data_IF_646928213005
#
_entry.id   IF_646928213005
#
_cell.length_a   1.000
_cell.length_b   1.000
_cell.length_c   1.000
_cell.angle_alpha   90.00
_cell.angle_beta   90.00
_cell.angle_gamma   90.00
#
_symmetry.space_group_name_H-M   'P 1'
#
loop_
_entity.id
_entity.type
_entity.pdbx_description
1 polymer ?
#
# COMPACT_ATOMS: atom_id res chain seq x y z
N UNK A 1 32.99 17.77 -21.46
CA UNK A 1 33.22 16.94 -22.92
C UNK A 1 31.48 17.21 -22.99
N UNK A 2 31.40 17.83 -24.20
CA UNK A 2 30.06 18.56 -24.85
C UNK A 2 29.16 17.15 -25.46
N UNK A 3 29.84 16.35 -26.60
CA UNK A 3 29.33 15.76 -27.26
C UNK A 3 30.09 14.19 -27.59
N UNK A 4 29.39 13.30 -26.84
CA UNK A 4 29.89 11.70 -27.65
C UNK A 4 29.08 11.26 -28.33
N UNK A 5 29.55 10.07 -29.24
CA UNK A 5 28.51 8.61 -29.72
C UNK A 5 28.76 7.83 -29.23
N UNK A 6 29.81 7.07 -28.50
CA UNK A 6 30.24 5.84 -27.77
C UNK A 6 31.38 6.64 -26.64
N UNK A 7 31.24 6.41 -25.11
CA UNK A 7 32.13 6.29 -24.33
C UNK A 7 31.95 5.35 -23.51
N UNK A 8 33.88 4.84 -22.87
CA UNK A 8 33.81 3.91 -22.11
C UNK A 8 33.64 4.18 -20.64
N UNK A 9 34.14 4.94 -20.00
CA UNK A 9 34.34 6.09 -19.08
C UNK A 9 34.38 7.34 -18.57
N UNK A 10 33.86 8.01 -18.17
CA UNK A 10 34.57 9.48 -17.73
C UNK A 10 34.93 9.71 -15.85
N UNK A 11 35.45 10.50 -15.95
CA UNK A 11 35.20 10.81 -14.10
C UNK A 11 36.18 12.15 -14.06
N UNK A 12 35.05 12.56 -13.00
CA UNK A 12 35.38 14.34 -12.45
C UNK A 12 34.85 14.96 -13.35
N UNK A 13 34.23 14.83 -14.69
CA UNK A 13 33.68 15.50 -15.56
C UNK A 13 32.39 15.92 -15.58
N UNK A 14 31.72 17.18 -16.32
CA UNK A 14 30.53 17.30 -16.96
C UNK A 14 30.62 16.67 -17.85
N UNK A 15 28.93 15.90 -18.21
CA UNK A 15 28.94 15.86 -19.94
C UNK A 15 27.41 16.03 -20.16
N UNK A 16 27.41 17.13 -21.30
CA UNK A 16 25.95 17.22 -21.85
C UNK A 16 25.55 16.47 -22.53
N UNK A 17 26.17 15.22 -23.38
CA UNK A 17 25.38 14.27 -24.31
C UNK A 17 26.29 13.14 -24.37
N UNK A 18 26.05 12.09 -24.51
CA UNK A 18 25.86 10.64 -25.03
C UNK A 18 25.24 9.87 -25.44
N UNK A 19 25.29 9.31 -26.75
CA UNK A 19 24.22 8.20 -27.25
C UNK A 19 24.78 7.01 -25.81
N UNK A 20 25.76 6.01 -26.12
CA UNK A 20 26.23 5.17 -25.28
C UNK A 20 27.29 5.48 -25.08
N UNK A 21 27.11 5.50 -23.21
CA UNK A 21 27.87 5.23 -22.18
C UNK A 21 28.46 4.05 -21.24
N UNK A 22 29.50 3.49 -20.77
CA UNK A 22 29.81 2.47 -19.81
C UNK A 22 29.41 2.56 -18.55
N UNK A 23 30.52 3.69 -18.04
CA UNK A 23 30.71 3.53 -16.91
C UNK A 23 30.73 5.47 -16.98
N UNK A 24 30.18 5.86 -15.77
CA UNK A 24 30.97 7.60 -15.16
C UNK A 24 30.84 8.06 -13.96
N UNK A 25 31.41 9.02 -13.35
CA UNK A 25 31.72 9.47 -12.11
C UNK A 25 31.61 11.04 -12.09
N UNK A 26 30.43 11.96 -12.02
CA UNK A 26 30.54 13.26 -12.57
C UNK A 26 29.41 13.76 -12.64
N UNK A 27 28.57 14.29 -13.23
CA UNK A 27 27.42 15.35 -14.14
C UNK A 27 27.37 14.76 -15.23
N UNK A 28 25.91 14.26 -15.47
CA UNK A 28 25.42 13.88 -17.01
C UNK A 28 24.21 14.73 -17.14
N UNK A 29 23.86 15.40 -18.24
CA UNK A 29 22.94 15.83 -18.50
C UNK A 29 21.87 15.41 -19.27
N UNK A 30 22.86 14.71 -20.54
CA UNK A 30 22.01 13.46 -21.00
C UNK A 30 22.24 11.86 -21.49
N UNK A 31 21.88 11.03 -21.32
CA UNK A 31 22.27 9.55 -22.00
C UNK A 31 21.27 8.81 -22.75
N UNK A 32 21.38 8.21 -23.94
CA UNK A 32 20.42 7.35 -24.48
C UNK A 32 20.65 6.02 -23.56
N UNK A 33 21.61 5.65 -23.96
CA UNK A 33 22.01 3.93 -23.21
C UNK A 33 22.86 4.73 -21.91
N UNK A 34 22.80 4.10 -20.88
CA UNK A 34 24.17 4.15 -19.53
C UNK A 34 24.28 2.86 -18.77
N UNK A 35 25.17 2.05 -18.67
CA UNK A 35 25.07 1.15 -18.05
C UNK A 35 25.44 0.88 -16.63
N UNK A 36 26.54 1.95 -16.15
CA UNK A 36 26.59 2.07 -14.76
C UNK A 36 26.87 3.95 -14.38
N UNK A 37 26.71 4.31 -13.42
CA UNK A 37 26.75 5.54 -12.90
C UNK A 37 27.33 5.20 -11.21
N UNK A 38 28.49 6.04 -10.58
CA UNK A 38 28.21 6.58 -9.75
C UNK A 38 28.98 7.67 -8.78
N UNK A 39 28.23 7.66 -7.75
CA UNK A 39 28.65 9.17 -7.33
C UNK A 39 27.93 10.27 -8.47
N UNK A 40 27.07 10.24 -9.16
CA UNK A 40 26.62 10.72 -9.90
C UNK A 40 25.11 11.98 -9.76
N UNK A 41 25.59 12.78 -10.70
CA UNK A 41 23.90 13.92 -11.10
C UNK A 41 23.49 13.80 -12.35
N UNK A 42 22.70 12.89 -12.60
CA UNK A 42 22.03 12.50 -13.73
C UNK A 42 20.99 13.27 -13.79
N UNK A 43 20.66 14.13 -15.13
CA UNK A 43 19.65 14.78 -15.53
C UNK A 43 18.55 13.82 -16.14
N UNK A 44 18.32 13.75 -17.36
CA UNK A 44 18.13 12.82 -18.19
C UNK A 44 18.70 11.01 -18.75
N UNK A 45 18.61 9.80 -18.69
CA UNK A 45 18.26 9.16 -19.18
C UNK A 45 17.25 8.06 -20.14
N UNK A 46 17.44 7.33 -21.28
CA UNK A 46 16.65 6.53 -21.51
C UNK A 46 16.57 5.38 -21.07
N UNK A 47 17.69 4.54 -21.20
CA UNK A 47 18.07 3.24 -20.99
C UNK A 47 19.08 3.41 -19.99
N UNK A 48 18.79 2.72 -18.45
CA UNK A 48 20.30 3.11 -17.54
C UNK A 48 20.26 1.62 -17.22
N UNK A 49 21.03 0.88 -17.20
CA UNK A 49 21.02 -0.63 -15.92
C UNK A 49 21.24 -0.35 -15.04
N UNK A 50 21.76 0.18 -14.12
CA UNK A 50 22.36 0.87 -13.11
C UNK A 50 23.13 1.93 -12.53
N UNK A 51 22.07 2.83 -11.06
CA UNK A 51 22.79 3.97 -10.90
C UNK A 51 23.00 4.13 -9.47
N UNK A 52 24.50 4.78 -8.73
CA UNK A 52 24.40 5.09 -7.16
C UNK A 52 24.39 6.76 -7.34
N UNK A 53 23.31 7.74 -6.68
CA UNK A 53 23.67 8.90 -6.61
C UNK A 53 21.96 9.72 -7.11
N UNK A 54 22.35 10.45 -7.75
CA UNK A 54 20.83 11.50 -7.74
C UNK A 54 20.03 11.26 -9.92
N UNK A 55 19.21 10.87 -9.77
CA UNK A 55 18.67 10.48 -10.99
C UNK A 55 17.12 11.61 -10.94
N UNK A 56 17.17 12.76 -12.01
CA UNK A 56 16.01 13.33 -12.29
C UNK A 56 15.33 12.64 -13.11
N UNK A 57 15.73 12.25 -14.19
CA UNK A 57 14.13 11.55 -15.42
C UNK A 57 15.07 10.43 -15.59
N UNK A 58 14.57 9.25 -15.51
CA UNK A 58 14.72 7.77 -16.10
C UNK A 58 13.35 7.14 -16.94
N UNK A 59 13.75 6.59 -18.56
CA UNK A 59 12.65 6.22 -18.59
C UNK A 59 12.60 4.63 -18.46
N UNK A 60 13.55 3.75 -18.60
CA UNK A 60 13.80 2.91 -18.34
C UNK A 60 14.87 2.51 -17.40
N UNK A 61 14.95 1.93 -15.97
CA UNK A 61 15.90 1.11 -15.69
C UNK A 61 15.53 -0.25 -15.32
N UNK A 62 16.78 -0.69 -15.22
CA UNK A 62 16.88 -2.92 -15.45
C UNK A 62 17.30 -2.85 -13.88
N UNK A 63 18.58 -2.51 -13.25
CA UNK A 63 18.81 -3.51 -12.23
C UNK A 63 18.77 -2.31 -11.12
N UNK A 64 19.92 -2.14 -10.06
CA UNK A 64 20.12 -1.81 -8.83
C UNK A 64 19.91 0.10 -8.89
N UNK A 65 19.20 0.25 -7.91
CA UNK A 65 19.38 1.68 -7.84
C UNK A 65 19.33 2.12 -6.41
N UNK A 66 19.98 2.99 -5.92
CA UNK A 66 20.55 3.58 -4.41
C UNK A 66 20.40 5.20 -4.32
N UNK A 67 20.07 5.90 -3.42
CA UNK A 67 20.33 6.94 -3.64
C UNK A 67 18.66 7.70 -4.13
N UNK A 68 18.80 8.98 -4.34
CA UNK A 68 17.60 9.84 -4.64
C UNK A 68 16.99 9.71 -6.43
N UNK A 69 16.09 9.60 -6.42
CA UNK A 69 15.37 9.33 -8.12
C UNK A 69 13.79 10.19 -8.25
N UNK A 70 14.12 11.26 -8.92
CA UNK A 70 12.41 11.99 -8.83
C UNK A 70 11.75 11.44 -9.68
N UNK A 71 11.80 11.22 -11.02
CA UNK A 71 11.22 10.91 -12.53
C UNK A 71 11.89 9.08 -12.67
N UNK A 72 10.76 7.68 -12.63
CA UNK A 72 11.29 6.71 -13.71
C UNK A 72 10.21 6.70 -14.46
N UNK A 73 9.83 6.15 -15.06
CA UNK A 73 8.93 5.11 -16.06
C UNK A 73 8.46 3.74 -15.96
N UNK A 74 9.78 3.30 -16.20
CA UNK A 74 9.45 1.60 -15.82
C UNK A 74 10.94 1.36 -14.89
N UNK A 75 10.52 0.60 -13.98
CA UNK A 75 11.51 0.22 -13.01
C UNK A 75 11.48 -1.58 -12.94
N UNK A 76 12.13 -2.20 -13.53
CA UNK A 76 12.13 -3.71 -13.48
C UNK A 76 12.55 -4.33 -12.28
N UNK A 77 13.08 -3.60 -11.19
CA UNK A 77 13.92 -3.78 -10.50
C UNK A 77 14.28 -3.65 -8.84
N UNK A 78 14.90 -4.19 -8.36
CA UNK A 78 14.78 -3.92 -7.05
C UNK A 78 16.09 -2.88 -6.74
N UNK A 79 15.34 -1.24 -6.60
CA UNK A 79 16.11 -0.14 -5.66
C UNK A 79 16.38 -0.50 -4.26
N UNK A 80 17.25 -0.02 -3.63
CA UNK A 80 17.69 -0.25 -2.17
C UNK A 80 18.16 0.64 -1.41
N UNK A 81 17.55 1.31 -0.52
CA UNK A 81 18.02 2.71 0.25
C UNK A 81 17.26 3.68 -0.17
N UNK A 82 16.26 3.66 -1.38
CA UNK A 82 15.97 4.90 -2.11
C UNK A 82 14.90 5.59 -1.97
N UNK A 83 15.26 6.77 -2.34
CA UNK A 83 13.67 7.85 -1.86
C UNK A 83 13.32 8.25 -3.29
N UNK A 84 12.17 7.82 -3.67
CA UNK A 84 11.66 8.01 -5.51
C UNK A 84 10.38 9.11 -4.98
N UNK A 85 10.55 9.77 -6.13
CA UNK A 85 9.15 10.74 -6.09
C UNK A 85 8.25 10.48 -6.97
N UNK A 86 8.35 9.95 -8.27
CA UNK A 86 7.19 9.19 -8.92
C UNK A 86 7.98 8.13 -9.96
N UNK A 87 7.20 7.05 -9.86
CA UNK A 87 6.97 5.92 -10.45
C UNK A 87 5.88 5.48 -11.25
N UNK A 88 5.77 5.53 -12.70
CA UNK A 88 4.61 5.05 -13.65
C UNK A 88 4.69 2.73 -12.95
N UNK A 89 5.57 2.23 -13.63
CA UNK A 89 5.45 0.89 -13.28
C UNK A 89 6.68 0.55 -12.65
N UNK A 90 7.01 -0.24 -11.31
CA UNK A 90 7.98 -0.74 -10.64
C UNK A 90 7.80 -2.12 -9.91
N UNK A 91 8.51 -2.73 -9.94
CA UNK A 91 8.49 -3.92 -9.62
C UNK A 91 9.21 -4.19 -8.24
N UNK A 92 9.86 -3.75 -7.65
CA UNK A 92 10.46 -4.02 -6.07
C UNK A 92 10.86 -2.74 -6.04
N UNK A 93 10.66 -1.85 -4.32
CA UNK A 93 11.95 -0.82 -4.20
C UNK A 93 11.78 -1.54 -2.39
N UNK A 94 13.16 -0.96 -1.82
CA UNK A 94 13.34 -0.81 -0.22
C UNK A 94 13.25 0.60 -0.17
N UNK A 95 12.77 1.34 0.44
CA UNK A 95 13.09 2.42 1.21
C UNK A 95 11.74 3.18 1.27
N UNK A 96 11.51 5.24 0.43
CA UNK A 96 10.83 5.88 0.64
C UNK A 96 10.09 6.08 -0.72
N UNK A 97 8.38 5.94 -0.74
CA UNK A 97 7.57 5.83 -2.15
C UNK A 97 7.17 7.32 -1.92
N UNK A 98 7.43 8.48 -2.71
CA UNK A 98 6.26 8.99 -2.78
C UNK A 98 5.04 8.88 -3.26
N UNK A 99 5.31 8.73 -4.68
CA UNK A 99 3.78 8.34 -5.62
C UNK A 99 4.15 6.90 -6.74
N UNK A 100 3.56 6.05 -6.75
CA UNK A 100 3.59 5.20 -7.84
C UNK A 100 2.03 4.63 -8.54
N UNK A 101 2.35 4.66 -10.11
CA UNK A 101 0.89 3.82 -10.72
C UNK A 101 0.61 2.58 -10.21
N UNK A 102 1.51 1.66 -11.16
CA UNK A 102 1.37 0.15 -10.61
C UNK A 102 2.92 -0.22 -9.48
N UNK A 103 3.17 -0.58 -8.70
CA UNK A 103 3.95 -1.34 -7.99
C UNK A 103 3.76 -2.60 -7.42
N UNK A 104 4.11 -3.97 -8.09
CA UNK A 104 4.08 -4.94 -7.70
C UNK A 104 4.96 -5.43 -5.93
N UNK A 105 5.61 -4.92 -5.55
CA UNK A 105 6.26 -4.74 -4.19
C UNK A 105 7.30 -3.86 -3.64
N UNK A 106 6.77 -3.29 -2.34
CA UNK A 106 7.62 -2.63 -1.61
C UNK A 106 7.63 -2.70 -0.12
N UNK A 107 9.10 -2.79 0.25
CA UNK A 107 9.40 -2.83 1.97
C UNK A 107 9.72 -1.36 2.46
N UNK A 108 8.95 -0.86 3.38
CA UNK A 108 9.36 0.79 3.48
C UNK A 108 8.44 1.67 3.55
N UNK A 109 7.93 3.17 3.38
CA UNK A 109 7.08 3.71 3.48
C UNK A 109 6.73 3.96 2.10
N UNK A 110 5.50 4.21 1.73
CA UNK A 110 4.76 4.68 0.37
C UNK A 110 3.52 5.64 0.42
N UNK A 111 3.52 6.77 0.56
CA UNK A 111 2.88 7.65 0.12
C UNK A 111 1.42 7.66 -0.80
N UNK A 112 1.35 7.55 -2.02
CA UNK A 112 0.79 7.00 -2.80
C UNK A 112 0.94 5.79 -3.96
N UNK A 113 -0.13 4.95 -3.75
CA UNK A 113 -0.13 4.34 -5.19
C UNK A 113 -1.24 4.13 -5.25
N UNK A 114 -1.61 4.14 -6.72
CA UNK A 114 -2.85 3.39 -7.56
C UNK A 114 -3.22 2.17 -7.42
N UNK A 115 -2.39 1.30 -7.48
CA UNK A 115 -2.29 0.23 -7.69
C UNK A 115 -0.66 -0.57 -7.15
N UNK A 116 -1.41 -1.42 -6.15
CA UNK A 116 -0.18 -2.05 -5.38
C UNK A 116 0.00 -3.71 -5.42
N UNK A 117 0.40 -4.94 -5.36
CA UNK A 117 0.40 -5.98 -4.83
C UNK A 117 0.50 -6.76 -3.67
N UNK A 118 1.65 -6.31 -3.27
CA UNK A 118 2.15 -6.91 -2.20
C UNK A 118 3.07 -5.54 -1.53
N UNK A 119 3.08 -5.38 -0.30
CA UNK A 119 3.61 -4.42 0.86
C UNK A 119 3.95 -4.83 2.20
N UNK A 120 5.53 -4.37 2.74
CA UNK A 120 5.49 -4.52 4.07
C UNK A 120 6.15 -2.78 4.65
N UNK A 121 5.36 -2.75 5.93
CA UNK A 121 6.05 -1.02 6.41
C UNK A 121 4.47 -0.53 6.51
N UNK A 122 4.74 1.00 5.86
CA UNK A 122 3.92 1.82 6.20
C UNK A 122 3.14 2.44 4.64
N UNK A 123 1.73 2.64 4.65
CA UNK A 123 1.10 2.91 3.31
C UNK A 123 0.15 4.31 3.51
N UNK A 124 0.34 5.10 3.78
CA UNK A 124 -0.33 6.00 3.54
C UNK A 124 -1.69 6.37 2.53
N UNK A 125 -1.54 6.32 1.07
CA UNK A 125 -2.88 5.81 0.39
C UNK A 125 -2.78 4.70 -0.68
N UNK A 126 -3.72 4.17 -0.72
CA UNK A 126 -3.98 3.25 -1.98
C UNK A 126 -5.39 3.06 -2.67
N UNK A 127 -5.63 3.05 -3.60
CA UNK A 127 -6.94 3.16 -4.17
C UNK A 127 -6.71 1.54 -4.47
N UNK A 128 -5.83 0.66 -5.15
CA UNK A 128 -6.13 -0.40 -4.33
C UNK A 128 -5.24 -1.51 -4.26
N UNK A 129 -5.30 -2.68 -3.49
CA UNK A 129 -4.23 -3.05 -3.20
C UNK A 129 -4.80 -4.52 -2.50
N UNK A 130 -4.07 -5.63 -3.35
CA UNK A 130 -4.07 -6.91 -3.01
C UNK A 130 -3.56 -7.68 -1.54
N UNK A 131 -2.53 -7.75 -1.72
CA UNK A 131 -1.87 -8.46 -0.05
C UNK A 131 -0.93 -6.72 0.89
N UNK A 132 -0.91 -6.52 2.03
CA UNK A 132 0.06 -6.08 2.74
C UNK A 132 0.30 -7.19 4.36
N UNK A 133 1.56 -7.23 4.95
CA UNK A 133 2.23 -7.73 5.71
C UNK A 133 2.83 -6.81 6.88
N UNK A 134 2.58 -7.09 8.15
CA UNK A 134 3.14 -5.92 9.33
C UNK A 134 2.65 -4.85 8.61
N UNK A 135 1.79 -4.01 7.97
CA UNK A 135 1.54 -2.45 8.04
C UNK A 135 0.45 -1.70 8.64
N UNK A 136 1.00 -0.53 8.95
CA UNK A 136 0.47 0.43 9.12
C UNK A 136 -0.58 1.72 8.00
N UNK A 137 -1.52 1.31 7.60
CA UNK A 137 -2.23 2.22 6.37
C UNK A 137 -3.49 3.13 7.11
N UNK A 138 -3.05 3.89 5.70
CA UNK A 138 -3.71 5.10 6.75
C UNK A 138 -5.40 5.27 5.78
N UNK A 139 -5.11 5.00 4.33
CA UNK A 139 -6.44 4.71 3.53
C UNK A 139 -6.51 3.68 2.66
N UNK A 140 -7.31 3.03 2.30
CA UNK A 140 -7.73 2.20 0.96
C UNK A 140 -8.95 2.35 0.38
N UNK A 141 -9.36 2.15 -0.67
CA UNK A 141 -10.38 1.87 -1.92
C UNK A 141 -11.01 0.50 -1.71
N UNK A 142 -9.65 0.07 -2.09
CA UNK A 142 -10.36 -2.00 -2.54
C UNK A 142 -8.48 -2.66 -2.23
N UNK A 143 -9.27 -3.28 -1.00
CA UNK A 143 -8.51 -4.20 -0.26
C UNK A 143 -8.56 -5.63 -0.02
N UNK A 144 -7.27 -6.84 -1.03
CA UNK A 144 -7.91 -7.81 -0.70
C UNK A 144 -7.57 -8.54 1.12
N UNK A 145 -6.25 -8.59 1.36
CA UNK A 145 -5.65 -8.98 1.96
C UNK A 145 -4.76 -7.95 3.01
N UNK A 146 -4.87 -7.94 4.26
CA UNK A 146 -3.95 -7.17 5.18
C UNK A 146 -3.52 -7.98 6.05
N UNK A 147 -2.79 -8.14 7.29
CA UNK A 147 -2.17 -8.32 8.94
C UNK A 147 -1.23 -6.76 8.86
N UNK A 148 -2.17 -6.43 10.27
CA UNK A 148 -1.71 -5.10 10.41
C UNK A 148 -2.58 -4.13 11.11
N UNK A 149 -2.41 -2.73 11.02
CA UNK A 149 -3.35 -1.76 11.43
C UNK A 149 -3.90 -0.97 10.60
N UNK A 150 -5.02 -0.52 10.10
CA UNK A 150 -5.78 0.10 9.00
C UNK A 150 -6.77 1.01 10.12
N UNK A 151 -6.72 2.53 9.24
CA UNK A 151 -7.37 3.30 9.62
C UNK A 151 -8.41 3.72 8.88
N UNK A 152 -9.13 3.75 7.19
CA UNK A 152 -9.75 3.96 6.73
C UNK A 152 -10.10 2.89 5.57
N UNK A 153 -10.79 2.22 5.76
CA UNK A 153 -10.93 1.38 4.06
C UNK A 153 -12.49 1.84 4.10
N UNK A 154 -12.90 2.12 2.39
CA UNK A 154 -14.27 2.49 2.05
C UNK A 154 -14.15 1.73 0.45
N UNK A 155 -15.26 0.94 0.28
CA UNK A 155 -15.38 0.21 -0.67
C UNK A 155 -15.59 -1.40 -0.20
N UNK A 156 -14.59 -2.05 -0.31
CA UNK A 156 -13.86 -3.51 -0.61
C UNK A 156 -13.20 -3.86 0.65
N UNK A 157 -13.50 -4.78 1.36
CA UNK A 157 -12.24 -5.85 1.90
C UNK A 157 -12.50 -7.05 2.12
N UNK A 158 -11.75 -7.86 1.64
CA UNK A 158 -12.21 -9.57 1.39
C UNK A 158 -11.72 -10.19 2.88
N UNK A 159 -10.57 -9.61 3.40
CA UNK A 159 -9.93 -10.31 4.67
C UNK A 159 -8.82 -9.46 5.42
N UNK A 160 -8.93 -9.29 6.57
CA UNK A 160 -7.59 -8.75 7.37
C UNK A 160 -7.95 -9.72 8.76
N UNK A 161 -6.27 -9.50 9.42
CA UNK A 161 -6.03 -9.65 10.50
C UNK A 161 -5.23 -8.70 11.20
N UNK A 162 -5.98 -7.88 12.37
CA UNK A 162 -5.08 -7.42 13.41
C UNK A 162 -6.26 -6.03 13.55
N UNK A 163 -5.90 -5.21 13.73
CA UNK A 163 -6.86 -3.44 13.76
C UNK A 163 -7.33 -3.01 12.80
N UNK A 164 -8.81 -2.26 12.62
CA UNK A 164 -9.50 -1.82 11.67
C UNK A 164 -9.89 -0.49 12.35
N UNK A 165 -10.12 0.78 12.25
CA UNK A 165 -10.88 1.69 12.74
C UNK A 165 -11.93 2.29 11.81
N UNK A 166 -12.21 2.54 10.58
CA UNK A 166 -13.20 2.92 10.05
C UNK A 166 -13.13 2.01 8.72
N UNK A 167 -14.11 1.19 8.36
CA UNK A 167 -14.47 0.51 7.61
C UNK A 167 -15.95 0.72 7.07
N UNK A 168 -16.51 1.35 5.81
CA UNK A 168 -16.88 1.84 5.00
C UNK A 168 -17.56 1.30 3.87
N UNK A 169 -18.30 0.50 3.67
CA UNK A 169 -19.36 -0.46 2.99
C UNK A 169 -19.29 -1.78 3.24
N UNK A 170 -18.29 -2.72 2.52
CA UNK A 170 -18.26 -3.70 2.98
C UNK A 170 -16.90 -4.67 2.84
N UNK A 171 -17.45 -6.05 4.32
CA UNK A 171 -16.36 -6.37 4.41
C UNK A 171 -16.36 -7.95 5.03
N UNK A 172 -15.93 -8.79 4.02
CA UNK A 172 -16.00 -10.15 4.05
C UNK A 172 -15.78 -11.07 5.29
N UNK A 173 -13.88 -10.95 5.50
CA UNK A 173 -13.85 -11.69 6.92
C UNK A 173 -12.84 -10.52 7.20
N UNK A 174 -13.04 -10.82 9.00
CA UNK A 174 -11.88 -10.17 9.98
C UNK A 174 -11.86 -11.05 11.35
N UNK A 175 -10.31 -10.97 11.84
CA UNK A 175 -9.90 -11.21 12.81
C UNK A 175 -9.32 -10.36 13.59
N UNK A 176 -9.62 -10.09 14.62
CA UNK A 176 -8.80 -8.92 15.78
C UNK A 176 -10.47 -8.11 16.00
N UNK A 177 -9.66 -6.82 16.06
CA UNK A 177 -10.35 -5.56 16.55
C UNK A 177 -10.63 -4.99 15.86
N UNK A 178 -12.24 -3.94 15.57
CA UNK A 178 -12.74 -3.23 14.11
C UNK A 178 -13.93 -1.67 15.37
N UNK A 179 -13.41 -1.27 14.88
CA UNK A 179 -13.42 0.30 15.73
C UNK A 179 -15.62 1.02 15.35
N UNK A 180 -15.17 0.92 13.89
CA UNK A 180 -16.24 1.71 13.53
C UNK A 180 -16.83 0.81 12.02
N UNK A 181 -18.07 0.22 11.72
CA UNK A 181 -18.40 -0.32 10.39
C UNK A 181 -19.77 -0.25 9.87
N UNK A 182 -19.66 0.63 9.02
CA UNK A 182 -20.92 1.73 8.01
C UNK A 182 -22.11 0.82 7.52
N UNK A 183 -21.67 -0.46 6.73
CA UNK A 183 -22.66 -0.55 5.90
C UNK A 183 -22.40 -2.53 6.45
N UNK A 184 -22.12 -3.36 5.78
CA UNK A 184 -21.61 -5.01 5.98
C UNK A 184 -20.72 -5.47 6.15
N UNK A 185 -20.95 -6.30 7.10
CA UNK A 185 -20.18 -7.62 7.78
C UNK A 185 -20.35 -8.70 7.19
N UNK A 186 -19.77 -9.59 6.46
CA UNK A 186 -20.16 -11.02 6.76
C UNK A 186 -19.51 -12.22 7.61
N UNK A 187 -18.52 -11.91 8.23
CA UNK A 187 -18.07 -12.84 9.51
C UNK A 187 -17.30 -11.78 9.61
N UNK A 188 -16.78 -11.89 11.58
CA UNK A 188 -16.13 -11.21 12.37
C UNK A 188 -15.68 -12.73 13.30
N UNK A 189 -14.22 -12.77 13.72
CA UNK A 189 -13.60 -12.95 15.13
C UNK A 189 -12.95 -12.21 15.60
N UNK A 190 -13.44 -11.53 17.03
CA UNK A 190 -12.70 -10.86 18.20
C UNK A 190 -13.77 -9.68 18.38
N UNK A 191 -12.95 -8.39 18.84
CA UNK A 191 -13.68 -7.37 18.95
C UNK A 191 -14.56 -5.91 18.06
N UNK A 192 -15.93 -6.00 18.01
CA UNK A 192 -16.39 -4.88 17.67
C UNK A 192 -16.62 -3.84 18.40
N UNK A 193 -16.51 -2.51 17.98
CA UNK A 193 -17.01 -1.28 18.54
C UNK A 193 -18.65 -0.56 18.31
N UNK A 194 -18.51 -0.19 16.95
CA UNK A 194 -19.65 0.31 15.88
C UNK A 194 -20.16 -0.34 14.92
N UNK A 195 -21.12 -0.68 14.79
CA UNK A 195 -21.41 -1.47 13.51
C UNK A 195 -23.37 -0.63 13.43
N UNK A 196 -23.65 -0.04 12.06
CA UNK A 196 -24.55 0.16 11.77
C UNK A 196 -25.70 -0.01 11.11
N UNK A 197 -25.50 -1.53 10.32
CA UNK A 197 -26.60 -1.60 9.06
C UNK A 197 -26.45 -3.43 9.41
N UNK A 198 -25.70 -4.12 8.90
CA UNK A 198 -25.32 -5.94 8.71
C UNK A 198 -24.19 -5.88 8.81
N UNK A 199 -24.63 -7.50 9.66
CA UNK A 199 -23.55 -8.12 10.23
C UNK A 199 -24.11 -9.81 10.17
N UNK A 200 -23.69 -10.31 9.09
CA UNK A 200 -24.30 -11.89 9.03
C UNK A 200 -23.50 -13.00 9.68
N UNK A 201 -22.32 -13.07 10.42
CA UNK A 201 -21.52 -14.32 11.10
C UNK A 201 -20.91 -13.39 12.14
N UNK A 202 -20.58 -14.29 13.34
CA UNK A 202 -19.55 -13.65 14.44
C UNK A 202 -19.52 -14.77 15.45
N UNK A 203 -18.27 -15.08 15.93
CA UNK A 203 -17.88 -16.26 17.06
C UNK A 203 -17.18 -15.25 17.55
N UNK A 204 -16.95 -15.22 19.40
CA UNK A 204 -16.33 -15.07 20.17
C UNK A 204 -16.59 -13.47 20.23
N UNK A 205 -17.40 -12.98 19.71
CA UNK A 205 -17.28 -10.96 19.47
C UNK A 205 -18.16 -10.32 20.69
N UNK A 206 -17.37 -9.33 21.20
CA UNK A 206 -17.99 -8.07 21.71
C UNK A 206 -18.17 -6.89 21.07
N UNK A 207 -19.26 -6.91 21.07
CA UNK A 207 -19.86 -5.58 20.50
C UNK A 207 -20.48 -4.58 21.27
N UNK A 208 -20.14 -3.37 21.00
CA UNK A 208 -20.86 -2.20 21.81
C UNK A 208 -22.00 -1.24 21.47
N UNK A 209 -22.13 -0.81 20.39
CA UNK A 209 -22.95 -0.54 19.67
C UNK A 209 -23.66 -0.80 18.55
N UNK A 210 -24.69 -0.74 18.13
CA UNK A 210 -25.58 -1.53 16.70
C UNK A 210 -26.60 -0.43 16.81
N UNK A 211 -27.08 -0.23 15.51
CA UNK A 211 -28.53 0.23 15.36
C UNK A 211 -29.42 -0.79 13.92
N UNK A 212 -29.35 -1.70 13.50
CA UNK A 212 -29.40 -2.82 12.78
C UNK A 212 -28.81 -3.60 12.82
N UNK A 213 -29.51 -5.35 12.60
CA UNK A 213 -28.98 -6.24 12.48
C UNK A 213 -28.33 -7.13 11.80
N UNK A 214 -27.96 -8.03 12.26
CA UNK A 214 -27.76 -9.76 11.59
C UNK A 214 -27.26 -10.78 12.75
N UNK A 215 -27.25 -11.79 12.22
CA UNK A 215 -28.49 -12.78 12.41
C UNK A 215 -27.80 -14.27 13.08
N UNK A 216 -26.65 -14.90 13.33
CA UNK A 216 -25.98 -16.09 13.81
C UNK A 216 -25.06 -15.43 14.00
N UNK A 217 -25.07 -16.34 15.96
CA UNK A 217 -24.03 -15.95 16.92
C UNK A 217 -23.53 -17.02 17.45
N UNK A 218 -21.86 -16.85 17.74
CA UNK A 218 -21.70 -17.73 18.82
C UNK A 218 -20.91 -16.91 19.38
N UNK A 219 -21.17 -17.31 21.24
CA UNK A 219 -20.38 -16.65 22.29
C UNK A 219 -20.07 -14.90 22.04
N UNK A 220 -21.63 -14.09 21.88
CA UNK A 220 -21.17 -12.81 21.41
C UNK A 220 -22.28 -12.29 22.82
N UNK A 221 -21.57 -11.07 23.09
CA UNK A 221 -22.08 -10.08 24.53
C UNK A 221 -21.88 -8.90 23.36
N UNK A 222 -23.41 -8.11 23.69
CA UNK A 222 -23.61 -6.93 23.36
C UNK A 222 -24.17 -5.63 24.09
N UNK A 223 -23.87 -4.59 23.60
CA UNK A 223 -23.78 -3.39 25.43
C UNK A 223 -24.89 -2.26 24.95
N UNK A 224 -25.70 -2.27 23.62
CA UNK A 224 -26.41 -1.74 22.79
C UNK A 224 -27.06 -1.18 21.43
N UNK A 225 -28.63 -1.69 21.43
CA UNK A 225 -29.01 -2.21 20.26
C UNK A 225 -29.98 -1.36 19.72
N UNK A 226 -30.78 -0.69 18.47
CA UNK A 226 -32.14 -0.56 18.16
C UNK A 226 -33.03 -0.80 17.68
N UNK A 227 -32.42 -2.20 16.66
CA UNK A 227 -33.55 -3.38 16.30
C UNK A 227 -32.72 -4.59 15.88
N UNK A 228 -33.21 -5.68 16.26
CA UNK A 228 -32.70 -6.73 16.61
C UNK A 228 -33.23 -8.05 16.23
N UNK A 229 -32.81 -9.12 15.65
CA UNK A 229 -33.30 -10.40 15.00
C UNK A 229 -31.96 -11.45 14.84
N UNK A 230 -31.91 -12.32 15.73
CA UNK A 230 -31.03 -13.02 15.78
C UNK A 230 -31.09 -15.02 16.36
N UNK A 231 -30.59 -15.50 15.74
CA UNK A 231 -30.40 -17.02 16.25
C UNK A 231 -28.71 -16.94 16.71
N UNK A 232 -28.95 -17.05 18.48
CA UNK A 232 -27.69 -16.77 19.25
C UNK A 232 -27.33 -18.09 19.94
N UNK A 233 -26.08 -18.76 19.96
CA UNK A 233 -25.74 -19.68 21.21
C UNK A 233 -24.76 -19.12 21.70
N UNK A 234 -25.07 -18.54 23.13
CA UNK A 234 -23.96 -17.79 24.02
C UNK A 234 -24.65 -16.32 24.03
N UNK A 235 -24.56 -15.57 25.25
CA UNK A 235 -26.01 -14.57 25.73
C UNK A 235 -25.23 -13.25 25.50
N UNK A 236 -26.76 -12.96 25.34
CA UNK A 236 -26.95 -11.19 24.77
C UNK A 236 -28.15 -10.79 25.82
N UNK A 237 -28.61 -9.53 25.96
CA UNK A 237 -27.90 -7.86 25.23
C UNK A 237 -28.81 -6.92 26.45
N UNK A 238 -28.20 -5.72 26.47
CA UNK A 238 -28.63 -4.42 27.29
C UNK A 238 -29.39 -3.44 26.72
N UNK A 239 -30.74 -3.78 26.38
CA UNK A 239 -31.62 -2.21 25.32
C UNK A 239 -30.89 -1.63 24.13
N UNK A 240 -32.03 -1.66 23.29
CA UNK A 240 -33.50 -1.04 23.14
C UNK A 240 -34.02 -1.64 22.56
N UNK A 241 -35.47 -1.82 22.96
CA UNK A 241 -36.62 -2.37 22.00
C UNK A 241 -36.48 -3.52 20.77
N UNK A 242 -36.65 -4.72 21.47
CA UNK A 242 -36.87 -6.26 20.81
C UNK A 242 -37.98 -6.49 20.44
N UNK A 243 -38.15 -6.94 18.81
CA UNK A 243 -39.46 -7.39 18.27
C UNK A 243 -38.76 -8.92 17.88
N UNK A 244 -39.30 -9.60 19.04
CA UNK A 244 -39.34 -10.96 19.56
C UNK A 244 -40.70 -11.36 18.39
N UNK A 245 -40.38 -12.80 16.98
CA UNK A 245 -41.40 -12.79 16.43
C UNK A 245 -40.72 -14.88 15.56
#
# INVERSE_FOLDING_TARGET
MYWCHVLVSCTGVVMYWCHVLVSCTGVMYWCHVLVSCTGVVMYWCHVLVSCTGVMYWCHVLVSSCTGVMYWCHVLVSSCTGVVMYWCHVLVSCTGVMYWCHVLVSCTGVMYWCHVLVSCTGVVYWCHVLVSCTGVVMYWCHVLVSCTGVMYWCRHVLVSCTGVMYWCRHVLVSCTGVMYWCRHVLVSCTGVMYWCRHVLVSCTGVVMYWCHHVLVSCTGVVMYWCHHVLVSCTGVVMYLCHILVS
#
